data_IF_715661452707
#
_entry.id   IF_715661452707
#
_cell.length_a   1.000
_cell.length_b   1.000
_cell.length_c   1.000
_cell.angle_alpha   90.00
_cell.angle_beta   90.00
_cell.angle_gamma   90.00
#
_symmetry.space_group_name_H-M   'P 1'
#
loop_
_entity.id
_entity.type
_entity.pdbx_description
1 polymer ?
#
# COMPACT_ATOMS: atom_id res chain seq x y z
N UNK A 1 26.22 -1.17 -0.28
CA UNK A 1 24.14 -0.74 -0.34
C UNK A 1 24.62 -2.26 -0.93
N UNK A 2 23.75 -3.37 -0.68
CA UNK A 2 22.82 -3.65 -1.39
C UNK A 2 21.92 -3.09 -2.96
N UNK A 3 22.10 -3.43 -4.18
CA UNK A 3 21.22 -2.53 -4.99
C UNK A 3 19.86 -3.65 -4.95
N UNK A 4 18.59 -2.77 -4.80
CA UNK A 4 17.36 -3.70 -4.83
C UNK A 4 17.24 -4.02 -5.77
N UNK A 5 16.37 -5.52 -5.33
CA UNK A 5 16.16 -6.64 -6.54
C UNK A 5 15.13 -6.09 -8.08
N UNK A 6 15.82 -6.25 -9.13
CA UNK A 6 15.72 -5.94 -10.76
C UNK A 6 14.02 -6.34 -10.50
N UNK A 7 13.10 -7.45 -9.66
CA UNK A 7 11.76 -7.27 -9.68
C UNK A 7 11.52 -6.44 -9.12
N UNK A 8 11.60 -5.68 -8.27
CA UNK A 8 10.99 -4.63 -7.86
C UNK A 8 11.21 -3.53 -8.85
N UNK A 9 12.09 -3.24 -9.92
CA UNK A 9 12.42 -2.52 -11.02
C UNK A 9 10.98 -2.68 -12.23
N UNK A 10 11.57 -4.00 -11.94
CA UNK A 10 10.50 -4.17 -13.10
C UNK A 10 8.72 -4.11 -12.26
N UNK A 11 8.41 -4.28 -11.30
CA UNK A 11 6.93 -4.24 -10.82
C UNK A 11 6.82 -2.46 -10.85
N UNK A 12 7.87 -1.75 -10.33
CA UNK A 12 7.68 -0.36 -10.52
C UNK A 12 6.73 -0.14 -12.31
N UNK A 13 8.00 -0.86 -13.32
CA UNK A 13 7.66 -0.23 -14.82
C UNK A 13 6.04 -0.66 -14.91
N UNK A 14 5.85 -1.81 -14.46
CA UNK A 14 4.53 -2.62 -14.62
C UNK A 14 3.95 -1.39 -14.79
N UNK A 15 3.76 -0.59 -13.13
CA UNK A 15 2.83 0.02 -12.83
C UNK A 15 2.88 1.41 -13.53
N UNK A 16 4.08 1.75 -14.15
CA UNK A 16 4.54 3.39 -14.63
C UNK A 16 3.83 2.85 -16.21
N UNK A 17 4.16 2.03 -16.65
CA UNK A 17 3.41 1.68 -17.49
C UNK A 17 1.91 2.03 -18.21
N UNK A 18 1.45 0.34 -17.13
CA UNK A 18 0.05 0.57 -17.20
C UNK A 18 -0.59 1.66 -16.56
N UNK A 19 -0.30 1.95 -15.31
CA UNK A 19 -0.82 3.12 -14.77
C UNK A 19 -2.48 2.94 -14.74
N UNK A 20 -3.42 3.98 -14.91
CA UNK A 20 -4.88 4.00 -14.50
C UNK A 20 -5.60 2.18 -15.59
N UNK A 21 -4.66 1.82 -16.39
CA UNK A 21 -5.31 0.50 -17.01
C UNK A 21 -5.12 -0.66 -16.44
N UNK A 22 -4.15 -0.54 -15.31
CA UNK A 22 -3.89 -1.64 -14.43
C UNK A 22 -5.27 -2.08 -13.82
N UNK A 23 -6.63 -1.23 -13.47
CA UNK A 23 -7.61 -1.39 -12.74
C UNK A 23 -8.66 -1.11 -13.81
N UNK A 24 -8.62 -0.17 -14.87
CA UNK A 24 -9.71 -0.14 -15.15
C UNK A 24 -10.13 -1.26 -16.52
N UNK A 25 -8.74 -1.83 -16.86
CA UNK A 25 -9.10 -3.05 -17.66
C UNK A 25 -8.93 -4.43 -16.61
N UNK A 26 -9.06 -4.35 -15.73
CA UNK A 26 -9.30 -5.43 -14.75
C UNK A 26 -8.01 -6.15 -14.47
N UNK A 27 -6.63 -5.93 -15.04
CA UNK A 27 -5.82 -6.35 -14.98
C UNK A 27 -5.37 -7.00 -13.20
N UNK A 28 -5.30 -5.83 -12.03
CA UNK A 28 -5.39 -6.25 -11.19
C UNK A 28 -6.63 -5.83 -10.44
N UNK A 29 -7.06 -7.02 -9.94
CA UNK A 29 -8.29 -7.08 -8.88
C UNK A 29 -8.68 -5.68 -8.18
N UNK A 30 -9.79 -5.38 -7.79
CA UNK A 30 -9.55 -4.06 -7.10
C UNK A 30 -11.08 -3.95 -6.01
N UNK A 31 -12.36 -4.95 -6.48
CA UNK A 31 -13.36 -5.06 -5.95
C UNK A 31 -13.68 -4.91 -4.56
N UNK A 32 -13.00 -6.29 -3.68
CA UNK A 32 -12.65 -6.01 -2.10
C UNK A 32 -12.36 -4.78 -2.05
N UNK A 33 -11.42 -4.05 -2.23
CA UNK A 33 -11.07 -2.89 -1.51
C UNK A 33 -11.62 -1.54 -2.25
N UNK A 34 -12.47 -1.38 -2.79
CA UNK A 34 -13.10 -0.83 -4.06
C UNK A 34 -14.70 -0.61 -4.36
N UNK A 35 -15.29 -0.33 -3.45
CA UNK A 35 -16.88 -0.25 -3.51
C UNK A 35 -17.74 0.67 -2.70
N UNK A 36 -18.42 0.93 -2.53
CA UNK A 36 -19.34 1.80 -2.14
C UNK A 36 -19.62 1.45 -0.69
N UNK A 37 -19.70 -0.08 -0.12
CA UNK A 37 -19.64 -0.06 1.00
C UNK A 37 -18.73 0.22 2.00
N UNK A 38 -16.98 -0.24 1.77
CA UNK A 38 -15.94 0.24 1.97
C UNK A 38 -15.89 1.63 2.40
N UNK A 39 -16.27 2.47 1.44
CA UNK A 39 -16.23 3.97 0.97
C UNK A 39 -16.41 4.38 2.50
N UNK A 40 -18.59 4.00 2.24
CA UNK A 40 -19.19 4.91 3.35
C UNK A 40 -19.04 4.29 5.10
N UNK A 41 -18.50 3.23 4.64
CA UNK A 41 -17.81 2.39 6.41
C UNK A 41 -16.35 3.23 6.74
N UNK A 42 -15.32 3.47 5.88
CA UNK A 42 -14.22 4.15 6.62
C UNK A 42 -14.74 5.43 6.48
N UNK A 43 -15.92 6.38 6.01
CA UNK A 43 -16.05 7.93 6.44
C UNK A 43 -16.62 7.69 7.24
N UNK A 44 -17.91 7.05 7.89
CA UNK A 44 -18.29 6.30 9.37
C UNK A 44 -17.35 6.67 10.23
N UNK A 45 -15.95 5.47 10.44
CA UNK A 45 -14.97 5.77 11.13
C UNK A 45 -14.87 7.13 11.45
N UNK A 46 -13.83 7.82 10.16
CA UNK A 46 -13.16 8.71 10.02
C UNK A 46 -14.38 9.76 10.76
N UNK A 47 -15.12 9.68 10.38
CA UNK A 47 -16.43 10.87 11.10
C UNK A 47 -16.33 10.93 12.69
N UNK A 48 -16.47 9.38 13.08
CA UNK A 48 -16.33 9.46 14.65
C UNK A 48 -15.04 9.65 15.07
N UNK A 49 -14.40 9.50 14.54
CA UNK A 49 -12.49 9.94 14.94
C UNK A 49 -12.61 11.55 15.27
N UNK A 50 -13.35 11.99 14.49
CA UNK A 50 -13.11 13.59 14.11
C UNK A 50 -13.85 14.46 15.42
N UNK A 51 -15.36 13.51 15.46
CA UNK A 51 -16.11 14.02 16.72
C UNK A 51 -15.91 13.81 17.96
N UNK A 52 -15.19 12.53 18.37
CA UNK A 52 -14.25 12.04 19.32
C UNK A 52 -13.43 13.16 19.66
N UNK A 53 -12.76 13.51 18.64
CA UNK A 53 -11.09 14.85 18.72
C UNK A 53 -11.80 16.48 19.01
N UNK A 54 -13.25 16.54 18.54
CA UNK A 54 -13.68 17.83 18.60
C UNK A 54 -14.33 17.90 20.11
N UNK A 55 -14.92 16.84 20.59
CA UNK A 55 -15.71 16.55 22.20
C UNK A 55 -14.45 16.32 23.17
N UNK A 56 -12.71 15.94 23.18
CA UNK A 56 -11.79 16.18 24.10
C UNK A 56 -11.56 17.23 24.81
N UNK A 57 -11.51 18.86 23.85
CA UNK A 57 -11.62 19.88 24.87
C UNK A 57 -11.76 20.03 26.33
N UNK A 58 -13.28 19.38 26.38
CA UNK A 58 -14.01 19.25 27.27
C UNK A 58 -13.76 18.22 28.49
N UNK A 59 -13.09 16.91 27.71
CA UNK A 59 -12.78 15.72 28.64
C UNK A 59 -11.18 15.14 29.71
N UNK A 60 -10.43 15.69 29.14
CA UNK A 60 -9.35 16.24 29.58
C UNK A 60 -7.81 16.70 29.09
N UNK A 61 -7.89 17.71 29.31
CA UNK A 61 -6.47 18.44 28.74
C UNK A 61 -5.02 17.81 28.67
N UNK A 62 -4.39 17.29 29.61
CA UNK A 62 -3.57 16.01 29.42
C UNK A 62 -2.90 15.16 28.51
N UNK A 63 -3.87 14.90 27.80
CA UNK A 63 -4.05 12.85 27.00
C UNK A 63 -3.80 13.32 25.33
N UNK A 64 -4.01 14.41 24.74
CA UNK A 64 -3.87 14.62 23.40
C UNK A 64 -4.78 15.84 23.50
N UNK A 65 -4.13 16.74 22.19
CA UNK A 65 -5.15 18.35 21.97
C UNK A 65 -6.09 17.65 21.17
N UNK A 66 -7.49 18.29 20.83
CA UNK A 66 -8.43 18.29 20.32
C UNK A 66 -8.31 18.62 19.25
N UNK A 67 -8.82 18.63 18.41
CA UNK A 67 -8.98 19.24 16.94
C UNK A 67 -8.95 20.73 17.19
N UNK A 68 -8.47 21.45 16.38
CA UNK A 68 -8.77 22.84 15.67
C UNK A 68 -9.53 22.97 14.67
N UNK A 69 -10.35 23.98 14.92
CA UNK A 69 -11.38 23.97 13.89
C UNK A 69 -11.07 24.65 12.61
N UNK A 70 -10.11 25.65 13.28
CA UNK A 70 -9.80 26.64 11.62
C UNK A 70 -9.28 26.15 11.14
N UNK A 71 -8.28 24.96 11.69
CA UNK A 71 -7.26 24.38 10.41
C UNK A 71 -7.68 23.02 9.40
N UNK A 72 -7.54 22.33 8.74
CA UNK A 72 -8.30 21.77 8.05
C UNK A 72 -7.82 20.08 8.79
N UNK A 73 -8.81 18.89 8.26
CA UNK A 73 -8.67 17.64 8.45
C UNK A 73 -7.91 17.09 7.27
N UNK A 74 -7.12 16.67 7.40
CA UNK A 74 -6.83 15.76 6.17
C UNK A 74 -6.92 13.93 6.71
N UNK A 75 -7.23 13.59 5.09
CA UNK A 75 -7.55 12.08 4.78
C UNK A 75 -6.35 11.46 3.65
N UNK A 76 -5.63 11.01 3.75
CA UNK A 76 -4.35 10.65 3.09
C UNK A 76 -4.84 9.10 2.46
N UNK A 77 -5.29 9.00 0.84
CA UNK A 77 -5.21 7.56 0.52
C UNK A 77 -3.37 7.22 -0.18
N UNK A 78 -2.95 6.24 0.21
CA UNK A 78 -1.89 5.56 -0.51
C UNK A 78 -1.88 4.78 -0.97
N UNK A 79 -1.62 4.89 -2.38
CA UNK A 79 -1.76 4.13 -3.48
C UNK A 79 -3.05 3.96 -3.79
N UNK A 80 -3.88 4.99 -4.24
CA UNK A 80 -5.17 5.43 -4.86
C UNK A 80 -5.62 4.97 -6.09
N UNK A 81 -4.79 3.87 -6.68
CA UNK A 81 -5.19 3.27 -8.07
C UNK A 81 -5.61 4.18 -8.95
N UNK A 82 -6.65 3.70 -8.97
CA UNK A 82 -8.00 4.24 -10.36
C UNK A 82 -8.85 5.43 -9.77
N UNK A 83 -8.97 5.62 -8.17
CA UNK A 83 -9.47 6.76 -7.69
C UNK A 83 -10.79 6.59 -7.37
N UNK A 84 -11.34 5.49 -7.62
CA UNK A 84 -12.55 4.70 -7.69
C UNK A 84 -13.13 4.79 -6.13
N UNK A 85 -12.04 4.22 -5.11
CA UNK A 85 -12.23 4.50 -3.51
C UNK A 85 -12.73 5.51 -3.34
N UNK A 86 -11.68 6.59 -3.70
CA UNK A 86 -11.91 8.12 -3.20
C UNK A 86 -13.13 8.85 -3.84
N UNK A 87 -13.52 8.32 -4.88
CA UNK A 87 -14.86 8.86 -5.52
C UNK A 87 -16.01 8.67 -4.42
N UNK A 88 -15.46 7.67 -4.28
CA UNK A 88 -17.07 6.09 -3.28
C UNK A 88 -17.09 7.10 -1.51
N UNK A 89 -15.72 7.12 -1.36
CA UNK A 89 -15.73 7.98 -0.02
C UNK A 89 -16.05 9.40 0.29
N UNK A 90 -15.40 10.37 -0.39
CA UNK A 90 -15.72 11.56 -0.90
C UNK A 90 -17.45 12.14 -1.01
N UNK A 91 -18.09 11.50 -1.86
CA UNK A 91 -19.84 10.98 -2.04
C UNK A 91 -19.91 11.15 -0.83
N UNK A 92 -19.57 9.64 0.02
CA UNK A 92 -20.58 9.11 1.36
C UNK A 92 -20.28 9.97 2.18
N UNK A 93 -18.76 10.60 2.21
CA UNK A 93 -18.64 12.18 3.63
C UNK A 93 -19.49 12.78 3.50
N UNK A 94 -19.93 13.44 1.84
CA UNK A 94 -20.34 14.79 2.03
C UNK A 94 -21.44 14.80 2.20
N UNK A 95 -22.09 13.24 2.05
CA UNK A 95 -23.56 12.97 2.73
C UNK A 95 -23.73 12.54 3.99
N UNK A 96 -22.66 12.39 4.44
CA UNK A 96 -22.77 12.44 6.28
C UNK A 96 -22.77 13.56 6.78
N UNK A 97 -21.47 14.73 5.91
CA UNK A 97 -21.13 15.72 7.17
C UNK A 97 -22.90 16.63 6.82
N UNK A 98 -23.39 16.69 5.08
CA UNK A 98 -25.16 17.11 5.20
C UNK A 98 -25.94 17.08 6.25
N UNK A 99 -25.77 15.73 7.10
CA UNK A 99 -26.64 15.33 8.04
C UNK A 99 -25.96 15.54 8.87
N UNK A 100 -25.09 16.58 9.24
CA UNK A 100 -24.57 17.09 10.70
C UNK A 100 -24.68 18.43 11.25
N UNK A 101 -25.04 19.19 10.95
CA UNK A 101 -24.89 20.46 11.29
C UNK A 101 -23.51 21.13 11.49
N UNK A 102 -22.92 20.88 13.29
CA UNK A 102 -22.25 21.31 13.66
C UNK A 102 -20.70 21.00 12.75
N UNK A 103 -21.01 19.82 12.12
CA UNK A 103 -19.29 19.34 11.47
C UNK A 103 -19.21 20.14 9.78
N UNK A 104 -20.21 20.66 9.47
CA UNK A 104 -20.30 21.89 8.07
C UNK A 104 -19.23 22.96 8.59
N UNK A 105 -19.01 23.16 9.86
CA UNK A 105 -17.52 24.29 9.91
C UNK A 105 -16.39 23.38 10.10
N UNK A 106 -16.20 22.03 10.47
CA UNK A 106 -14.84 21.42 9.81
C UNK A 106 -14.10 21.25 8.27
N UNK A 107 -13.34 22.20 8.07
CA UNK A 107 -12.50 22.03 7.24
C UNK A 107 -11.61 20.57 6.89
N UNK A 108 -12.03 19.86 5.45
CA UNK A 108 -11.41 18.50 5.37
C UNK A 108 -11.36 18.31 3.91
N UNK A 109 -10.18 17.63 3.57
CA UNK A 109 -9.44 17.14 2.46
C UNK A 109 -9.03 15.68 2.80
N UNK A 110 -9.59 15.18 1.19
CA UNK A 110 -8.95 13.73 0.81
C UNK A 110 -8.06 13.49 0.00
N UNK A 111 -6.94 13.20 0.45
CA UNK A 111 -5.66 13.78 -0.47
C UNK A 111 -5.45 12.09 -1.23
N UNK A 112 -5.55 11.94 -2.65
CA UNK A 112 -5.65 10.39 -3.08
C UNK A 112 -3.58 10.66 -3.27
N UNK A 113 -3.30 9.70 -2.92
CA UNK A 113 -1.19 10.29 -3.40
C UNK A 113 -1.26 8.03 -4.33
N UNK A 114 -0.23 8.25 -5.28
CA UNK A 114 0.41 7.17 -6.01
C UNK A 114 1.78 7.47 -6.74
N UNK A 115 2.63 6.62 -7.43
CA UNK A 115 3.87 6.89 -7.64
C UNK A 115 3.34 6.88 -9.12
N UNK A 116 2.87 5.90 -10.34
CA UNK A 116 2.48 6.12 -11.38
C UNK A 116 1.81 8.03 -11.80
N UNK A 117 2.45 8.93 -12.45
CA UNK A 117 1.78 9.79 -13.15
C UNK A 117 0.48 9.58 -13.54
N UNK A 118 0.59 8.53 -14.86
CA UNK A 118 -0.27 8.18 -15.36
C UNK A 118 -1.69 7.93 -14.76
N UNK A 119 -1.56 7.61 -13.50
CA UNK A 119 -2.82 7.51 -12.39
C UNK A 119 -3.53 8.97 -12.28
N UNK A 120 -2.09 9.90 -11.92
CA UNK A 120 -2.58 11.40 -11.68
C UNK A 120 -3.15 11.97 -12.53
N UNK A 121 -2.61 11.86 -13.50
CA UNK A 121 -3.14 12.49 -14.91
C UNK A 121 -4.71 11.96 -15.31
N UNK A 122 -5.02 10.68 -15.09
CA UNK A 122 -5.87 9.81 -15.52
C UNK A 122 -7.27 10.81 -14.08
N UNK A 123 -6.58 10.96 -13.10
CA UNK A 123 -7.68 11.36 -12.01
C UNK A 123 -7.82 13.18 -12.10
N UNK A 124 -7.04 13.80 -12.35
CA UNK A 124 -7.14 15.33 -12.89
C UNK A 124 -7.97 15.47 -13.85
N UNK A 125 -7.96 14.80 -14.73
CA UNK A 125 -8.82 14.83 -16.01
C UNK A 125 -10.02 13.77 -16.12
N UNK A 126 -10.33 13.16 -14.79
CA UNK A 126 -11.98 12.49 -14.84
C UNK A 126 -13.00 13.74 -14.33
N UNK A 127 -14.02 13.24 -15.17
CA UNK A 127 -14.95 14.63 -15.15
C UNK A 127 -15.69 14.31 -13.62
N UNK A 128 -15.90 13.00 -12.95
CA UNK A 128 -16.51 12.45 -11.71
C UNK A 128 -15.68 13.24 -10.55
N UNK A 129 -14.60 13.71 -10.60
CA UNK A 129 -13.62 14.09 -9.74
C UNK A 129 -13.36 15.14 -9.70
N UNK A 130 -13.32 15.83 -10.84
CA UNK A 130 -12.77 17.34 -11.15
C UNK A 130 -14.08 18.30 -10.23
N UNK A 131 -15.44 17.95 -10.02
CA UNK A 131 -15.94 18.95 -9.07
C UNK A 131 -15.77 18.57 -7.73
N UNK A 132 -15.26 17.71 -7.45
CA UNK A 132 -14.65 17.21 -5.82
C UNK A 132 -13.49 18.19 -5.82
N UNK A 133 -12.34 18.26 -6.58
CA UNK A 133 -10.96 19.17 -7.12
C UNK A 133 -11.78 20.44 -6.55
N UNK A 134 -12.30 20.70 -7.24
CA UNK A 134 -13.08 22.02 -7.29
C UNK A 134 -13.35 22.89 -6.00
N UNK A 135 -14.00 21.80 -5.21
CA UNK A 135 -14.24 22.06 -3.89
C UNK A 135 -13.46 22.45 -3.29
N UNK A 136 -12.33 21.84 -3.26
CA UNK A 136 -10.94 21.72 -2.43
C UNK A 136 -11.23 20.30 -1.47
N UNK A 137 -12.29 19.58 -1.27
CA UNK A 137 -12.51 18.51 -0.83
C UNK A 137 -11.40 17.35 -1.23
N UNK A 138 -11.31 17.39 -2.56
CA UNK A 138 -10.42 16.56 -2.40
C UNK A 138 -9.39 17.15 -3.54
N UNK A 139 -7.87 16.36 -2.84
CA UNK A 139 -6.73 16.89 -3.65
C UNK A 139 -5.74 15.65 -4.07
N UNK A 140 -4.99 16.25 -4.80
CA UNK A 140 -3.60 14.64 -4.96
C UNK A 140 -2.28 15.36 -4.86
N UNK A 141 -1.63 13.84 -4.63
CA UNK A 141 -0.01 14.61 -4.96
C UNK A 141 0.52 13.46 -5.49
N UNK A 142 1.56 13.28 -5.98
CA UNK A 142 2.46 12.23 -6.54
C UNK A 142 4.11 11.89 -5.06
N UNK A 143 3.57 10.37 -4.66
CA UNK A 143 4.49 10.19 -3.55
C UNK A 143 4.74 8.70 -3.69
N UNK A 144 5.95 8.83 -3.59
CA UNK A 144 6.38 7.38 -3.68
C UNK A 144 6.69 6.42 -1.90
N UNK A 145 5.72 5.89 -1.34
CA UNK A 145 5.83 5.35 -0.51
C UNK A 145 6.81 4.70 0.05
N UNK A 146 7.88 4.00 -0.72
CA UNK A 146 9.22 3.50 -0.56
C UNK A 146 10.06 4.17 -0.10
N UNK A 147 9.88 5.68 -0.39
CA UNK A 147 10.94 6.59 0.41
C UNK A 147 9.87 7.73 1.04
N UNK A 148 9.52 7.35 2.32
CA UNK A 148 8.42 8.00 3.27
C UNK A 148 9.10 9.47 3.68
N UNK A 149 10.20 9.47 3.69
CA UNK A 149 10.90 10.59 4.25
C UNK A 149 10.30 11.77 3.19
N UNK A 150 9.99 11.69 1.83
CA UNK A 150 9.77 12.99 0.79
C UNK A 150 8.38 13.37 2.12
N UNK A 151 8.26 14.66 1.15
CA UNK A 151 6.90 15.69 1.67
C UNK A 151 5.88 15.42 0.48
N UNK A 152 4.92 15.48 1.07
CA UNK A 152 3.83 15.41 0.44
C UNK A 152 3.48 16.69 -0.26
N UNK A 153 3.72 16.66 -1.68
CA UNK A 153 3.57 18.35 -2.23
C UNK A 153 1.98 18.22 -3.27
N UNK A 154 1.11 18.80 -2.15
CA UNK A 154 -0.63 18.70 -2.89
C UNK A 154 -0.31 19.70 -4.06
N UNK A 155 -0.79 18.97 -5.44
CA UNK A 155 -1.13 19.37 -6.28
C UNK A 155 -1.98 20.53 -6.57
N UNK A 156 -3.15 20.44 -6.23
CA UNK A 156 -4.80 21.54 -6.09
C UNK A 156 -4.52 22.70 -5.34
N UNK A 157 -3.84 22.29 -3.78
CA UNK A 157 -4.09 23.70 -3.32
C UNK A 157 -2.41 24.04 -2.82
N UNK A 158 -1.24 23.33 -3.29
CA UNK A 158 0.49 23.68 -3.28
C UNK A 158 0.58 23.71 -1.73
N UNK A 159 -0.31 23.16 -1.08
CA UNK A 159 0.12 22.52 0.71
C UNK A 159 1.47 21.61 0.42
N UNK A 160 2.17 21.95 1.26
CA UNK A 160 3.36 20.95 1.26
C UNK A 160 3.01 19.92 2.72
N UNK A 161 3.10 18.56 2.94
CA UNK A 161 2.83 17.94 4.18
C UNK A 161 4.03 17.72 4.79
N UNK A 162 4.55 17.89 5.75
CA UNK A 162 5.99 17.05 6.17
C UNK A 162 5.68 16.50 7.71
N UNK A 163 6.66 16.05 8.42
CA UNK A 163 6.04 15.57 9.76
C UNK A 163 6.09 17.14 10.80
N UNK A 164 5.25 17.25 11.07
CA UNK A 164 5.04 17.90 12.14
C UNK A 164 3.93 19.38 12.07
N UNK A 165 3.66 19.45 10.37
CA UNK A 165 3.71 20.83 9.63
C UNK A 165 2.15 20.66 10.11
N UNK A 166 1.25 19.67 10.46
CA UNK A 166 -0.16 19.70 10.38
C UNK A 166 -0.14 19.87 12.06
N UNK A 167 -1.43 20.97 12.30
CA UNK A 167 -2.41 20.84 13.76
C UNK A 167 -3.15 19.94 13.75
N UNK A 168 -4.04 19.26 12.84
CA UNK A 168 -4.61 18.42 13.18
C UNK A 168 -4.03 17.13 12.88
N UNK A 169 -4.50 16.11 13.48
CA UNK A 169 -3.95 14.65 13.14
C UNK A 169 -4.38 14.39 11.93
N UNK A 170 -3.55 13.42 11.16
CA UNK A 170 -3.95 12.64 9.29
C UNK A 170 -4.75 11.45 9.78
N UNK A 171 -5.45 11.10 9.01
CA UNK A 171 -5.60 9.65 9.08
C UNK A 171 -5.38 9.21 7.53
N UNK A 172 -4.67 8.28 7.71
CA UNK A 172 -4.01 7.02 6.65
C UNK A 172 -4.87 6.07 6.50
N UNK A 173 -5.07 6.13 4.90
CA UNK A 173 -5.55 4.53 4.20
C UNK A 173 -4.38 4.01 3.30
N UNK A 174 -3.79 2.64 3.98
CA UNK A 174 -3.04 2.09 2.85
C UNK A 174 -3.55 0.69 2.36
N UNK A 175 -4.75 0.64 1.51
CA UNK A 175 -5.80 -0.37 1.21
C UNK A 175 -4.73 -1.18 0.57
N UNK A 176 -3.93 -2.73 0.62
CA UNK A 176 -3.22 -3.38 -0.02
C UNK A 176 -2.35 -2.92 -0.57
N UNK A 177 -1.13 -1.75 0.16
CA UNK A 177 -0.29 -1.18 -0.48
C UNK A 177 0.34 -2.09 0.14
N UNK A 178 0.74 -2.68 1.31
CA UNK A 178 1.53 -3.17 1.84
C UNK A 178 1.90 -4.86 1.38
N UNK A 179 1.67 -5.39 0.19
CA UNK A 179 1.31 -6.37 -0.03
C UNK A 179 1.99 -6.30 -1.56
N UNK A 180 2.47 -4.88 -1.80
CA UNK A 180 2.89 -4.73 -3.31
C UNK A 180 3.99 -3.13 -3.39
N UNK A 181 4.88 -2.85 -1.37
CA UNK A 181 5.86 -2.39 -1.37
C UNK A 181 7.05 -2.71 -1.37
N UNK A 182 8.26 -2.51 -1.64
CA UNK A 182 9.08 -3.31 -1.68
C UNK A 182 9.65 -3.82 0.05
N UNK A 183 9.72 -5.07 0.48
CA UNK A 183 10.19 -5.94 1.11
C UNK A 183 11.54 -6.96 1.17
N UNK A 184 11.86 -6.76 2.02
CA UNK A 184 12.92 -7.95 2.30
C UNK A 184 12.37 -9.47 2.83
N UNK A 185 13.00 -10.36 2.51
CA UNK A 185 12.94 -11.79 2.75
C UNK A 185 13.63 -12.61 3.70
N UNK A 186 13.63 -13.17 4.74
CA UNK A 186 13.82 -13.59 5.49
C UNK A 186 13.52 -15.45 5.88
N UNK A 187 14.98 -16.15 6.07
CA UNK A 187 14.81 -17.33 6.49
C UNK A 187 15.51 -17.49 7.55
N UNK A 188 14.92 -18.33 8.61
CA UNK A 188 14.81 -18.78 9.97
C UNK A 188 15.59 -20.44 10.35
N UNK A 189 16.58 -20.92 10.41
CA UNK A 189 17.09 -21.97 10.27
C UNK A 189 16.64 -22.47 11.59
N UNK A 190 16.71 -24.24 12.23
CA UNK A 190 16.67 -24.49 13.38
C UNK A 190 17.41 -24.27 14.30
N UNK A 191 18.58 -23.60 14.46
CA UNK A 191 19.41 -23.16 15.04
C UNK A 191 19.55 -21.95 15.73
N UNK A 192 18.25 -21.52 15.03
CA UNK A 192 17.90 -19.71 15.60
C UNK A 192 18.75 -18.90 14.70
N UNK A 193 19.59 -19.32 13.85
CA UNK A 193 20.08 -18.17 12.76
C UNK A 193 19.06 -17.78 11.62
N UNK A 194 19.01 -16.78 11.66
CA UNK A 194 18.40 -15.96 10.36
C UNK A 194 19.56 -15.27 9.33
N UNK A 195 19.03 -15.71 7.75
CA UNK A 195 19.27 -15.07 6.38
C UNK A 195 18.66 -14.58 5.87
N UNK A 196 18.91 -13.24 5.14
CA UNK A 196 18.36 -12.76 4.25
C UNK A 196 18.51 -13.65 2.92
N UNK A 197 17.00 -13.87 2.49
CA UNK A 197 16.72 -14.55 1.28
C UNK A 197 17.31 -13.76 -0.11
N UNK A 198 17.93 -14.00 -0.58
CA UNK A 198 18.40 -13.31 -2.11
C UNK A 198 17.76 -13.99 -3.41
N UNK A 199 16.90 -13.15 -4.97
CA UNK A 199 16.27 -13.89 -6.06
C UNK A 199 17.37 -13.60 -6.54
N UNK A 200 18.35 -14.40 -7.34
CA UNK A 200 18.89 -14.44 -8.53
C UNK A 200 17.98 -14.63 -9.86
N UNK A 201 18.15 -13.51 -10.35
CA UNK A 201 17.40 -13.26 -11.90
C UNK A 201 18.36 -13.68 -13.00
N UNK A 202 17.74 -14.71 -14.01
CA UNK A 202 18.18 -14.89 -15.12
C UNK A 202 17.40 -14.85 -16.45
N UNK A 203 18.08 -14.21 -17.22
CA UNK A 203 17.57 -14.40 -18.67
C UNK A 203 18.32 -14.97 -19.85
N UNK A 204 17.69 -15.69 -20.43
CA UNK A 204 18.04 -16.00 -21.91
C UNK A 204 18.66 -15.00 -22.38
N UNK A 205 19.76 -15.18 -23.51
CA UNK A 205 20.56 -14.63 -24.12
C UNK A 205 19.72 -14.03 -25.30
N UNK A 206 19.44 -12.96 -25.35
CA UNK A 206 18.49 -11.98 -26.79
C UNK A 206 19.62 -12.61 -27.91
N UNK A 207 18.93 -13.23 -29.26
CA UNK A 207 19.37 -13.16 -30.36
C UNK A 207 19.13 -11.74 -30.70
N UNK A 208 20.54 -11.23 -31.40
CA UNK A 208 20.86 -9.94 -32.03
C UNK A 208 19.78 -9.31 -32.65
N UNK A 209 19.63 -7.94 -32.43
CA UNK A 209 18.43 -7.13 -33.32
C UNK A 209 17.46 -7.19 -32.66
N UNK A 210 17.06 -6.32 -31.89
CA UNK A 210 15.71 -5.56 -32.21
C UNK A 210 15.87 -4.01 -31.45
N UNK A 211 16.42 -3.08 -32.10
CA UNK A 211 16.09 -1.64 -31.74
C UNK A 211 14.78 -1.22 -31.74
N UNK A 212 13.81 -1.13 -30.95
CA UNK A 212 12.59 -0.33 -31.29
C UNK A 212 11.98 -0.04 -29.59
N UNK A 213 11.86 0.71 -29.06
CA UNK A 213 11.25 1.41 -27.75
C UNK A 213 11.32 0.47 -26.73
N UNK A 214 11.15 1.17 -25.24
CA UNK A 214 10.70 0.48 -24.15
C UNK A 214 9.72 -0.48 -24.17
N UNK A 215 10.12 -1.87 -24.65
CA UNK A 215 8.80 -2.63 -24.17
C UNK A 215 9.08 -2.98 -22.80
N UNK A 216 8.09 -3.66 -22.05
CA UNK A 216 8.79 -4.76 -20.94
C UNK A 216 9.41 -5.96 -21.85
N UNK A 217 10.39 -6.56 -21.04
CA UNK A 217 11.08 -7.74 -21.07
C UNK A 217 10.17 -8.41 -20.87
N UNK A 218 10.54 -9.60 -22.17
CA UNK A 218 9.78 -10.98 -22.03
C UNK A 218 9.90 -11.76 -21.04
N UNK A 219 9.05 -11.50 -19.66
CA UNK A 219 9.30 -12.17 -18.89
C UNK A 219 9.47 -14.26 -18.81
N UNK A 220 9.08 -14.37 -19.92
CA UNK A 220 8.82 -16.01 -20.36
C UNK A 220 10.26 -16.57 -20.17
N UNK A 221 11.38 -15.88 -20.80
CA UNK A 221 12.48 -16.64 -21.06
C UNK A 221 13.13 -16.37 -20.01
N UNK A 222 13.11 -16.04 -18.58
CA UNK A 222 13.26 -15.83 -17.03
C UNK A 222 13.42 -16.98 -16.19
N UNK A 223 14.55 -17.26 -15.38
CA UNK A 223 14.26 -17.89 -14.19
C UNK A 223 14.95 -17.41 -13.23
N UNK A 224 14.27 -17.44 -12.10
CA UNK A 224 14.64 -16.93 -10.90
C UNK A 224 14.63 -18.07 -9.72
N UNK A 225 15.81 -18.50 -9.11
CA UNK A 225 16.40 -19.06 -7.92
C UNK A 225 16.49 -18.25 -6.48
N UNK A 226 16.07 -18.95 -5.67
CA UNK A 226 16.19 -18.12 -4.11
C UNK A 226 17.31 -18.63 -3.76
N UNK A 227 18.34 -18.05 -2.54
CA UNK A 227 19.34 -18.27 -2.27
C UNK A 227 19.41 -17.41 -0.58
N UNK A 228 20.56 -18.24 0.29
CA UNK A 228 20.51 -17.49 1.40
C UNK A 228 21.84 -16.79 1.30
N UNK A 229 21.94 -15.43 1.99
CA UNK A 229 22.65 -14.44 1.84
C UNK A 229 23.82 -14.80 2.96
N UNK A 230 25.37 -15.04 2.43
CA UNK A 230 26.41 -15.58 3.05
C UNK A 230 26.30 -14.03 4.91
N UNK A 231 25.84 -12.86 3.92
CA UNK A 231 25.97 -12.12 5.27
C UNK A 231 24.90 -12.40 6.31
N UNK A 232 25.09 -11.73 8.14
CA UNK A 232 24.85 -11.89 8.92
C UNK A 232 23.89 -11.07 8.92
N UNK A 233 22.38 -10.82 9.16
CA UNK A 233 21.19 -10.03 9.29
C UNK A 233 22.02 -9.17 9.91
N UNK A 234 21.09 -7.67 8.95
CA UNK A 234 21.56 -6.15 9.99
C UNK A 234 21.23 -6.36 11.48
N UNK A 235 22.11 -5.48 12.51
CA UNK A 235 22.01 -5.44 13.61
C UNK A 235 20.76 -4.86 14.43
N UNK A 236 19.59 -4.57 13.64
CA UNK A 236 18.59 -3.70 14.34
C UNK A 236 17.25 -4.78 14.05
N UNK A 237 17.49 -5.95 13.34
CA UNK A 237 16.97 -7.45 12.98
C UNK A 237 17.28 -8.61 14.31
N UNK A 238 18.72 -8.34 14.88
CA UNK A 238 19.34 -9.44 15.33
C UNK A 238 18.62 -9.11 16.99
N UNK A 239 18.47 -10.26 17.47
CA UNK A 239 18.28 -10.64 18.71
C UNK A 239 19.40 -9.89 19.92
N UNK A 240 18.73 -8.90 20.58
CA UNK A 240 19.32 -8.39 21.51
C UNK A 240 19.77 -9.69 22.51
N UNK A 241 20.31 -10.35 23.14
CA UNK A 241 20.53 -11.00 24.67
C UNK A 241 20.28 -10.03 26.05
N UNK A 242 19.51 -10.57 26.72
CA UNK A 242 19.57 -9.74 27.71
C UNK A 242 20.56 -9.96 28.77
N UNK A 243 20.80 -9.40 30.21
CA UNK A 243 22.17 -9.51 30.85
C UNK A 243 22.19 -11.18 31.56
N UNK A 244 20.95 -11.84 31.37
CA UNK A 244 20.43 -13.38 31.44
C UNK A 244 20.68 -14.35 30.13
N UNK A 245 21.22 -13.58 29.50
CA UNK A 245 21.67 -14.38 27.49
C UNK A 245 20.23 -15.08 27.15
N UNK A 246 19.08 -14.43 27.27
CA UNK A 246 18.00 -14.47 26.50
C UNK A 246 17.71 -14.14 25.66
N UNK A 247 17.39 -14.56 24.77
CA UNK A 247 16.92 -14.01 23.27
C UNK A 247 15.53 -12.76 23.24
N UNK A 248 16.15 -11.53 22.97
CA UNK A 248 14.68 -10.39 22.95
C UNK A 248 14.79 -10.36 21.50
N UNK A 249 13.27 -10.89 21.15
CA UNK A 249 13.01 -10.36 19.61
C UNK A 249 13.13 -8.84 19.70
N UNK A 250 13.09 -8.70 18.17
CA UNK A 250 13.70 -6.94 17.92
C UNK A 250 12.42 -6.30 18.20
N UNK A 251 11.48 -6.29 18.92
CA UNK A 251 10.45 -5.71 19.26
C UNK A 251 10.59 -4.08 19.27
N UNK A 252 9.50 -3.82 18.36
CA UNK A 252 9.58 -2.11 18.37
C UNK A 252 8.90 -1.78 20.01
N UNK A 253 9.93 -0.32 20.03
CA UNK A 253 9.65 0.23 21.22
C UNK A 253 8.11 0.65 21.53
N UNK A 254 7.30 -0.30 21.45
CA UNK A 254 5.94 0.07 21.52
C UNK A 254 5.85 -0.51 23.22
N UNK A 255 5.95 0.12 24.51
CA UNK A 255 5.75 0.19 25.93
C UNK A 255 4.46 -0.61 26.40
N UNK A 256 3.61 -1.97 25.69
CA UNK A 256 2.64 -2.47 26.18
C UNK A 256 1.85 -3.06 25.24
N UNK A 257 2.30 -5.18 24.68
CA UNK A 257 2.02 -6.20 25.04
C UNK A 257 2.49 -7.60 25.09
N UNK A 258 2.27 -7.58 26.23
CA UNK A 258 2.64 -8.43 26.94
C UNK A 258 2.63 -9.96 26.74
N UNK A 259 2.13 -10.27 25.31
CA UNK A 259 1.33 -11.55 24.24
C UNK A 259 2.82 -12.18 23.77
N UNK A 260 3.24 -13.00 24.88
CA UNK A 260 3.95 -14.16 24.22
C UNK A 260 3.53 -14.88 22.56
N UNK A 261 3.78 -14.23 21.60
CA UNK A 261 3.60 -14.84 20.00
C UNK A 261 4.24 -15.85 20.31
N UNK A 262 4.46 -16.86 20.02
CA UNK A 262 4.47 -18.38 19.93
C UNK A 262 4.96 -18.16 18.72
N UNK A 263 6.10 -18.00 17.85
CA UNK A 263 5.63 -18.38 15.98
C UNK A 263 5.93 -19.71 15.86
N UNK A 264 4.93 -20.37 15.83
CA UNK A 264 5.38 -22.12 14.76
C UNK A 264 6.15 -21.92 13.64
N UNK A 265 6.36 -22.72 13.34
CA UNK A 265 7.24 -23.03 11.89
C UNK A 265 5.92 -22.69 10.77
N UNK A 266 6.68 -21.76 9.67
CA UNK A 266 5.06 -21.34 8.77
C UNK A 266 5.24 -22.76 7.84
N UNK A 267 4.24 -23.39 8.20
CA UNK A 267 4.03 -24.25 7.63
C UNK A 267 3.28 -24.02 5.86
N UNK A 268 4.30 -23.93 5.03
CA UNK A 268 3.58 -23.74 3.86
C UNK A 268 2.86 -25.13 3.66
N UNK A 269 1.99 -25.57 4.06
CA UNK A 269 0.87 -26.31 3.84
C UNK A 269 0.50 -26.09 2.49
N UNK A 270 0.71 -27.17 1.61
CA UNK A 270 -0.29 -27.06 0.49
C UNK A 270 -1.73 -27.00 1.36
N UNK A 271 -2.88 -25.87 1.15
CA UNK A 271 -3.90 -25.55 1.69
C UNK A 271 -4.77 -26.71 0.74
N UNK A 272 -4.45 -28.35 1.21
CA UNK A 272 -5.09 -29.46 1.28
C UNK A 272 -6.59 -29.89 2.04
N UNK A 273 -7.06 -28.48 2.44
CA UNK A 273 -7.92 -28.59 2.78
C UNK A 273 -9.33 -27.36 2.51
N UNK A 274 -10.54 -27.57 2.34
CA UNK A 274 -11.42 -26.82 1.53
C UNK A 274 -12.06 -25.78 1.83
N UNK A 275 -11.42 -24.87 1.21
CA UNK A 275 -11.90 -23.44 1.35
C UNK A 275 -10.98 -22.65 2.04
N UNK A 276 -10.80 -21.39 1.70
CA UNK A 276 -11.78 -20.32 1.41
C UNK A 276 -12.16 -20.17 -0.10
N UNK A 277 -13.19 -19.79 -0.79
CA UNK A 277 -13.62 -19.76 -2.10
C UNK A 277 -13.20 -19.25 -2.97
N UNK A 278 -12.59 -17.54 -2.17
CA UNK A 278 -11.82 -16.77 -3.10
C UNK A 278 -11.01 -16.99 -3.77
N UNK A 279 -9.79 -17.87 -2.48
CA UNK A 279 -8.47 -17.78 -2.88
C UNK A 279 -8.15 -18.74 -3.93
N UNK A 280 -9.28 -19.74 -4.22
CA UNK A 280 -8.58 -20.66 -4.94
C UNK A 280 -9.16 -20.12 -6.49
N UNK A 281 -10.57 -18.74 -6.24
CA UNK A 281 -10.88 -18.71 -7.75
C UNK A 281 -9.83 -17.19 -8.11
N UNK A 282 -8.77 -16.92 -7.20
CA UNK A 282 -7.88 -16.05 -7.64
C UNK A 282 -6.77 -17.18 -8.12
N UNK A 283 -6.49 -18.13 -7.31
CA UNK A 283 -5.10 -18.54 -8.23
C UNK A 283 -5.56 -19.35 -9.34
N UNK A 284 -6.95 -19.62 -9.21
CA UNK A 284 -7.51 -20.61 -10.90
C UNK A 284 -7.96 -19.89 -12.22
N UNK A 285 -8.11 -18.14 -11.33
CA UNK A 285 -7.96 -17.39 -12.81
C UNK A 285 -6.45 -16.55 -13.02
N UNK A 286 -5.90 -16.66 -12.09
CA UNK A 286 -4.25 -16.76 -12.50
C UNK A 286 -3.52 -17.46 -13.11
N UNK A 287 -4.16 -19.05 -13.39
CA UNK A 287 -3.82 -20.36 -14.00
C UNK A 287 -4.26 -20.40 -15.50
N UNK A 288 -5.26 -20.18 -15.51
CA UNK A 288 -6.50 -19.98 -16.43
C UNK A 288 -6.16 -18.80 -18.08
N UNK A 289 -5.72 -17.76 -16.71
CA UNK A 289 -4.69 -16.42 -17.86
C UNK A 289 -3.66 -17.18 -18.04
N UNK A 290 -2.73 -17.56 -17.40
CA UNK A 290 -1.73 -17.58 -18.13
C UNK A 290 -1.49 -18.91 -18.88
N UNK A 291 -2.83 -19.56 -18.54
CA UNK A 291 -2.88 -20.93 -19.85
C UNK A 291 -3.43 -20.23 -21.10
N UNK A 292 -4.08 -19.66 -21.22
CA UNK A 292 -4.56 -18.54 -22.61
C UNK A 292 -3.76 -18.39 -23.41
N UNK A 293 -2.77 -18.01 -22.33
CA UNK A 293 -1.85 -16.72 -23.49
C UNK A 293 -0.52 -17.49 -23.88
N UNK A 294 -0.83 -19.25 -23.45
CA UNK A 294 0.20 -20.56 -23.82
C UNK A 294 -0.38 -21.23 -24.52
N UNK A 295 -0.53 -20.98 -25.94
CA UNK A 295 -0.31 -22.38 -26.90
C UNK A 295 0.38 -21.91 -27.78
N UNK A 296 1.54 -23.24 -27.70
CA UNK A 296 1.87 -24.18 -28.45
C UNK A 296 3.14 -25.06 -28.04
N UNK A 297 3.54 -25.91 -27.66
CA UNK A 297 2.67 -27.14 -28.16
C UNK A 297 2.74 -28.56 -27.72
N UNK A 298 1.88 -29.40 -27.31
CA UNK A 298 2.42 -30.74 -27.17
C UNK A 298 3.65 -31.20 -28.30
N UNK A 299 4.05 -32.28 -28.36
CA UNK A 299 4.46 -33.58 -27.75
C UNK A 299 5.97 -34.08 -28.18
N UNK A 300 6.27 -35.06 -27.95
CA UNK A 300 5.87 -35.95 -27.02
C UNK A 300 6.33 -36.73 -25.48
#
# INVERSE_FOLDING_TARGET
>A
CQKPSMLWGLQRDFYEDKGVDAWSKGIVPNYVTTNSWLGRAYAKVVLGFWQDLLLRPTLDAASAPGLDPDEPCYVLEVGSASGRFAHMFVRSMLSLVAQLPYLRRLKWCFVMTDLPKKNIDSWLSHPSLAPLFATGVLDCARYDASDPARPIELMMSGVTIEPKSLANPIVAFANYLCCVIEMDAFRVFRDGRMREVLVTTTAAPKPEASTAGKKMPDLSTWSSSFHDSVTPVPQYLSHTKDKEGRLRNATYLSRSLNERLRYGPARCTRYDAPFPPELNRVVDYYREAFRTTGRVGDTP
#
